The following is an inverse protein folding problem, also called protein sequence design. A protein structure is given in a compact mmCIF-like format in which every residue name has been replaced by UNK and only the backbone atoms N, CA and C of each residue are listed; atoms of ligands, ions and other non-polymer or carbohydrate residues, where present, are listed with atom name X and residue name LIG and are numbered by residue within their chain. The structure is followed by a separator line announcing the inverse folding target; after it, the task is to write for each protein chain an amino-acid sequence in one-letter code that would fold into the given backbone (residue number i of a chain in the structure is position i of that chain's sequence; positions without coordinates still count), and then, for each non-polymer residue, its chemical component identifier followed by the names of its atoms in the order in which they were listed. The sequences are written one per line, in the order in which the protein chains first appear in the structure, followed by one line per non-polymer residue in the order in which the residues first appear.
data_IF_542371456034
#
_entry.id   IF_542371456034
#
_cell.length_a   1.000
_cell.length_b   1.000
_cell.length_c   1.000
_cell.angle_alpha   90.00
_cell.angle_beta   90.00
_cell.angle_gamma   90.00
#
_symmetry.space_group_name_H-M   'P 1'
#
loop_
_entity.id
_entity.type
_entity.pdbx_description
1 polymer ?
#
# COMPACT_ATOMS: atom_id res chain seq x y z
N UNK A 1 -22.67 13.86 0.10
CA UNK A 1 -21.53 13.48 -0.30
C UNK A 1 -20.58 13.43 0.72
N UNK A 2 -19.90 12.64 1.39
CA UNK A 2 -19.05 12.45 2.24
C UNK A 2 -17.84 12.06 1.34
N UNK A 3 -16.59 12.78 1.59
CA UNK A 3 -15.18 12.40 0.80
C UNK A 3 -14.08 12.05 2.14
N UNK A 4 -13.31 11.23 2.19
CA UNK A 4 -12.07 10.61 2.75
C UNK A 4 -10.32 10.78 1.97
N UNK A 5 -10.18 11.08 2.69
CA UNK A 5 -8.53 10.90 2.45
C UNK A 5 -8.37 10.18 3.27
N UNK A 6 -7.09 9.62 2.62
CA UNK A 6 -6.28 8.52 3.79
C UNK A 6 -4.93 8.81 2.86
N UNK A 7 -3.43 9.27 4.08
CA UNK A 7 -2.15 9.01 3.86
C UNK A 7 -1.93 8.51 4.41
N UNK A 8 -0.76 7.21 3.84
CA UNK A 8 -0.48 6.30 4.58
C UNK A 8 1.33 6.36 4.36
N UNK A 9 1.61 6.92 5.59
CA UNK A 9 3.28 7.56 5.71
C UNK A 9 4.12 6.99 5.43
N UNK A 10 5.11 7.48 4.58
CA UNK A 10 6.50 5.94 3.89
C UNK A 10 5.96 4.84 3.66
N UNK A 11 4.97 4.95 2.55
CA UNK A 11 4.60 3.72 1.51
C UNK A 11 4.51 4.44 0.20
N UNK A 12 5.71 3.85 0.12
CA UNK A 12 5.93 3.64 -1.85
C UNK A 12 6.15 2.56 -2.82
N UNK A 13 5.70 2.93 -4.02
CA UNK A 13 5.56 1.65 -4.46
C UNK A 13 7.14 1.43 -5.61
N UNK A 14 7.81 0.33 -5.18
CA UNK A 14 8.70 -0.42 -5.57
C UNK A 14 8.60 -1.88 -6.26
N UNK A 15 9.26 -1.77 -7.37
CA UNK A 15 9.11 -3.54 -8.26
C UNK A 15 10.04 -4.57 -7.45
N UNK A 16 10.94 -4.05 -6.60
CA UNK A 16 12.04 -4.83 -6.06
C UNK A 16 11.44 -4.88 -5.32
N UNK A 17 11.49 -6.72 -4.88
CA UNK A 17 11.03 -7.56 -3.53
C UNK A 17 12.00 -7.61 -2.66
N UNK A 18 13.11 -7.22 -2.68
CA UNK A 18 14.23 -7.59 -1.52
C UNK A 18 14.38 -6.40 -1.03
N UNK A 19 14.21 -6.37 0.41
CA UNK A 19 14.21 -5.31 0.96
C UNK A 19 12.89 -4.50 1.13
N UNK A 20 11.85 -5.18 0.62
CA UNK A 20 10.52 -4.03 -0.04
C UNK A 20 9.41 -4.84 1.58
N UNK A 21 9.09 -4.38 2.49
CA UNK A 21 7.81 -4.75 3.21
C UNK A 21 6.20 -4.54 2.66
N UNK A 22 6.27 -3.87 2.17
CA UNK A 22 5.10 -3.64 1.19
C UNK A 22 4.92 -4.53 0.42
N UNK A 23 5.50 -5.23 -0.37
CA UNK A 23 5.63 -6.15 -1.66
C UNK A 23 5.73 -7.71 -1.17
N UNK A 24 6.08 -7.31 0.72
CA UNK A 24 6.15 -8.81 1.19
C UNK A 24 5.07 -9.11 1.98
N UNK A 25 4.17 -7.97 2.58
CA UNK A 25 3.33 -8.08 3.36
C UNK A 25 2.27 -8.90 2.90
N UNK A 26 1.05 -9.91 3.19
CA UNK A 26 -0.04 -9.91 2.61
C UNK A 26 -0.86 -8.32 3.26
N UNK A 27 -1.50 -7.72 2.38
CA UNK A 27 -2.01 -6.80 1.68
C UNK A 27 -3.52 -6.95 1.31
N UNK A 28 -4.49 -8.04 2.03
CA UNK A 28 -5.79 -7.92 1.03
C UNK A 28 -6.59 -6.83 0.53
N UNK A 29 -6.82 -5.84 1.67
CA UNK A 29 -7.68 -4.76 1.66
C UNK A 29 -6.75 -3.51 1.15
N UNK A 30 -5.81 -3.51 1.19
CA UNK A 30 -5.03 -2.48 0.01
C UNK A 30 -5.16 -3.03 -1.43
N UNK A 31 -4.59 -4.48 -1.45
CA UNK A 31 -4.64 -4.77 -2.82
C UNK A 31 -6.19 -4.72 -3.69
N UNK A 32 -6.92 -5.24 -3.11
CA UNK A 32 -8.50 -5.07 -3.29
C UNK A 32 -8.86 -3.99 -3.79
N UNK A 33 -8.28 -2.17 -3.31
CA UNK A 33 -8.23 -0.67 -3.75
C UNK A 33 -7.95 -0.51 -5.09
N UNK A 34 -6.88 -1.22 -5.19
CA UNK A 34 -5.50 -0.53 -6.39
C UNK A 34 -6.08 -1.36 -7.48
#
# INVERSE_FOLDING_TARGET
MKTLLVVIDGLGLRDEKQGNAFKQAETPNIDSLM
#
